data_IF_533036123488
#
_entry.id   IF_533036123488
#
_cell.length_a   1.000
_cell.length_b   1.000
_cell.length_c   1.000
_cell.angle_alpha   90.00
_cell.angle_beta   90.00
_cell.angle_gamma   90.00
#
_symmetry.space_group_name_H-M   'P 1'
#
loop_
_entity.id
_entity.type
_entity.pdbx_description
1 polymer ?
#
# COMPACT_ATOMS: atom_id res chain seq x y z
N UNK A 1 1.16 -14.66 -10.73
CA UNK A 1 0.28 -14.27 -10.04
C UNK A 1 -0.85 -13.60 -11.11
N UNK A 2 -2.42 -13.94 -10.60
CA UNK A 2 -3.43 -13.92 -10.97
C UNK A 2 -4.03 -12.13 -10.62
N UNK A 3 -4.88 -11.54 -11.56
CA UNK A 3 -5.82 -10.34 -11.23
C UNK A 3 -6.29 -10.27 -9.80
N UNK A 4 -6.63 -11.19 -9.63
CA UNK A 4 -7.85 -10.98 -8.58
C UNK A 4 -6.98 -11.10 -7.24
N UNK A 5 -6.19 -12.12 -7.19
CA UNK A 5 -5.41 -12.73 -5.93
C UNK A 5 -4.53 -11.38 -5.90
N UNK A 6 -4.37 -10.57 -6.53
CA UNK A 6 -3.31 -9.52 -6.68
C UNK A 6 -3.55 -8.42 -5.70
N UNK A 7 -4.60 -7.77 -6.72
CA UNK A 7 -5.70 -7.19 -6.07
C UNK A 7 -6.23 -7.07 -4.74
N UNK A 8 -6.87 -8.44 -4.67
CA UNK A 8 -7.07 -8.51 -3.00
C UNK A 8 -6.13 -8.24 -1.82
N UNK A 9 -4.38 -8.95 -2.30
CA UNK A 9 -3.29 -8.94 -1.43
C UNK A 9 -3.24 -7.16 -1.21
N UNK A 10 -3.29 -6.41 -2.14
CA UNK A 10 -2.72 -5.16 -2.41
C UNK A 10 -4.57 -4.34 -1.48
N UNK A 11 -5.29 -4.79 -1.52
CA UNK A 11 -6.19 -4.08 -0.75
C UNK A 11 -6.50 -4.49 0.78
N UNK A 12 -5.76 -5.44 1.09
CA UNK A 12 -5.65 -6.03 2.25
C UNK A 12 -4.59 -5.21 2.74
N UNK A 13 -3.11 -5.27 2.63
CA UNK A 13 -2.05 -4.26 2.96
C UNK A 13 -2.85 -2.89 2.98
N UNK A 14 -3.35 -2.51 2.03
CA UNK A 14 -3.85 -0.78 1.87
C UNK A 14 -4.73 -0.96 3.64
N UNK A 15 -5.47 -1.97 3.47
CA UNK A 15 -6.50 -1.72 4.98
C UNK A 15 -5.93 -1.95 6.26
N UNK A 16 -4.97 -2.83 6.32
CA UNK A 16 -3.79 -2.68 6.68
C UNK A 16 -2.87 -1.55 7.39
N UNK A 17 -2.83 -0.98 6.57
CA UNK A 17 -2.04 0.50 6.65
C UNK A 17 -2.86 1.71 6.98
N UNK A 18 -4.02 1.56 6.64
CA UNK A 18 -5.29 2.44 7.53
C UNK A 18 -5.37 1.91 8.70
N UNK A 19 -5.57 0.97 8.97
CA UNK A 19 -5.88 0.57 10.81
C UNK A 19 -5.08 0.97 11.96
N UNK A 20 -3.41 0.72 10.93
CA UNK A 20 -2.36 1.16 11.61
C UNK A 20 -2.18 2.70 12.04
N UNK A 21 -2.93 3.63 10.95
CA UNK A 21 -2.83 4.64 11.00
C UNK A 21 -3.77 5.00 11.96
N UNK A 22 -5.10 4.59 12.16
CA UNK A 22 -6.20 4.98 13.20
C UNK A 22 -6.06 4.76 14.62
N UNK A 23 -5.28 3.68 14.28
CA UNK A 23 -4.70 3.02 15.66
C UNK A 23 -3.59 4.16 16.72
N UNK A 24 -2.49 4.10 15.73
CA UNK A 24 -1.10 4.39 16.47
C UNK A 24 -0.53 6.12 16.21
N UNK A 25 -2.32 6.50 14.98
CA UNK A 25 -1.77 8.19 14.87
C UNK A 25 -0.57 8.12 13.93
N UNK A 26 0.12 8.81 14.98
CA UNK A 26 1.68 9.38 14.44
C UNK A 26 2.64 8.24 14.59
N UNK A 27 2.40 7.64 15.59
CA UNK A 27 3.26 6.21 15.82
C UNK A 27 3.86 5.68 14.65
N UNK A 28 2.51 4.99 13.72
CA UNK A 28 2.11 4.80 12.42
C UNK A 28 3.24 4.71 11.67
N UNK A 29 3.91 5.59 11.57
CA UNK A 29 4.68 6.45 10.94
C UNK A 29 5.77 4.98 9.94
N UNK A 30 6.83 4.47 10.92
CA UNK A 30 7.18 3.00 10.46
C UNK A 30 6.80 1.75 10.09
N UNK A 31 5.64 1.82 10.57
CA UNK A 31 4.81 0.51 9.93
C UNK A 31 4.37 0.70 8.82
N UNK A 32 3.69 2.30 8.44
CA UNK A 32 2.85 2.42 7.01
C UNK A 32 4.39 2.77 6.23
N UNK A 33 5.28 2.75 6.19
CA UNK A 33 6.22 2.87 5.75
C UNK A 33 6.79 1.41 5.20
N UNK A 34 6.59 0.50 6.03
CA UNK A 34 7.10 -0.87 5.79
C UNK A 34 6.16 -1.71 4.68
N UNK A 35 4.96 -1.03 5.15
CA UNK A 35 3.78 -1.65 4.03
C UNK A 35 4.08 -0.92 2.28
N UNK A 36 4.14 -0.09 2.49
CA UNK A 36 4.82 0.89 1.80
C UNK A 36 5.75 -0.05 0.74
N UNK A 37 6.65 0.30 1.17
CA UNK A 37 8.03 -0.74 0.82
C UNK A 37 7.64 -2.13 0.17
N UNK A 38 6.65 -2.72 0.63
CA UNK A 38 5.99 -3.88 0.63
C UNK A 38 5.35 -3.99 -0.95
N UNK A 39 4.29 -2.95 -0.69
CA UNK A 39 3.10 -2.80 -1.83
C UNK A 39 4.19 -2.40 -3.31
N UNK A 40 5.13 -1.59 -2.95
CA UNK A 40 6.22 -1.34 -4.14
C UNK A 40 6.82 -2.70 -4.12
N UNK A 41 7.26 -3.03 -4.08
CA UNK A 41 7.61 -4.52 -4.36
C UNK A 41 7.72 -5.13 -4.94
N UNK A 42 6.03 -5.52 -4.75
CA UNK A 42 4.88 -6.71 -4.84
C UNK A 42 4.61 -5.56 -6.37
N UNK A 43 4.25 -4.51 -6.12
CA UNK A 43 3.77 -4.28 -7.77
C UNK A 43 4.76 -3.96 -8.62
N UNK A 44 6.05 -3.88 -8.32
CA UNK A 44 7.04 -3.87 -9.34
C UNK A 44 7.38 -5.27 -10.01
N UNK A 45 7.05 -6.28 -8.61
CA UNK A 45 7.68 -7.67 -9.12
C UNK A 45 6.52 -8.09 -9.79
N UNK A 46 5.01 -7.93 -9.79
CA UNK A 46 3.79 -8.91 -10.19
C UNK A 46 3.66 -8.28 -11.28
N UNK A 47 3.03 -6.58 -11.35
CA UNK A 47 2.49 -5.70 -11.89
C UNK A 47 3.52 -4.86 -12.26
N UNK A 48 5.14 -5.20 -12.76
CA UNK A 48 5.26 -3.81 -13.42
C UNK A 48 5.19 -3.85 -14.61
N UNK A 49 4.57 -4.34 -15.81
CA UNK A 49 4.58 -4.32 -16.70
C UNK A 49 2.92 -4.06 -17.03
N UNK A 50 2.02 -3.74 -15.57
CA UNK A 50 0.33 -3.23 -15.63
C UNK A 50 -0.26 -3.92 -16.43
N UNK A 51 0.32 -5.57 -16.59
CA UNK A 51 -1.07 -5.88 -16.61
C UNK A 51 -1.80 -6.54 -15.84
N UNK A 52 -1.69 -6.46 -14.63
CA UNK A 52 -2.87 -7.01 -13.88
C UNK A 52 -3.61 -5.64 -13.43
N UNK A 53 -3.05 -4.56 -13.61
CA UNK A 53 -4.07 -3.18 -13.32
C UNK A 53 -3.01 -2.34 -13.21
N UNK A 54 -3.89 -1.14 -14.05
CA UNK A 54 -3.42 0.00 -13.87
C UNK A 54 -3.13 0.71 -12.73
N UNK A 55 -3.92 0.56 -11.44
CA UNK A 55 -3.76 0.87 -10.29
C UNK A 55 -2.70 0.78 -9.13
N UNK A 56 -2.34 2.46 -9.26
CA UNK A 56 -0.82 2.53 -8.22
C UNK A 56 -1.08 2.41 -6.71
N UNK A 57 -1.21 1.12 -6.43
CA UNK A 57 -0.91 0.68 -4.78
C UNK A 57 -0.01 1.65 -4.26
N UNK A 58 1.13 1.72 -4.23
CA UNK A 58 2.00 2.50 -3.62
C UNK A 58 1.72 3.94 -3.21
N UNK A 59 1.13 4.43 -4.59
CA UNK A 59 0.70 6.17 -4.44
C UNK A 59 -0.41 5.83 -3.24
N UNK A 60 -1.40 5.07 -3.23
CA UNK A 60 -2.24 5.17 -2.19
C UNK A 60 -1.88 5.13 -0.85
N UNK A 61 -0.54 4.11 -0.74
CA UNK A 61 -0.15 4.03 0.96
C UNK A 61 0.48 5.13 1.40
N UNK A 62 0.96 5.82 0.10
CA UNK A 62 1.91 7.21 0.04
C UNK A 62 1.21 8.10 1.14
N UNK A 63 -0.02 8.62 0.32
CA UNK A 63 -1.02 9.30 0.92
C UNK A 63 -1.08 9.34 2.29
N UNK A 64 -1.01 7.98 2.78
CA UNK A 64 -1.33 8.01 4.54
C UNK A 64 -0.19 8.55 5.47
N UNK A 65 1.03 8.49 4.02
CA UNK A 65 2.09 9.30 5.05
C UNK A 65 2.29 10.89 4.76
N UNK A 66 1.99 11.02 3.85
CA UNK A 66 1.49 12.50 3.55
C UNK A 66 0.19 13.38 3.70
N UNK A 67 -0.47 12.74 3.91
CA UNK A 67 -1.77 13.10 4.77
C UNK A 67 -1.67 13.61 6.07
N UNK A 68 -0.51 14.03 6.76
CA UNK A 68 0.09 14.43 7.77
C UNK A 68 0.37 16.13 7.70
N UNK A 69 0.15 16.65 6.28
CA UNK A 69 0.83 18.37 6.63
C UNK A 69 -0.84 18.90 6.80
N UNK A 70 -1.37 19.11 7.97
CA UNK A 70 -1.99 19.80 8.29
C UNK A 70 -1.51 20.86 9.05
#
# INVERSE_FOLDING_TARGET
>A
MDRRTYNTMMEGLLATAIEKRNVLGKDATADIKAILNMVDDLQTFWNGDETLTAFDWAYEVEKLVKGNKA
#
